data_IF_558306493674
#
_entry.id   IF_558306493674
#
_cell.length_a   1.000
_cell.length_b   1.000
_cell.length_c   1.000
_cell.angle_alpha   90.00
_cell.angle_beta   90.00
_cell.angle_gamma   90.00
#
_symmetry.space_group_name_H-M   'P 1'
#
loop_
_entity.id
_entity.type
_entity.pdbx_description
1 polymer ?
#
# COMPACT_ATOMS: atom_id res chain seq x y z
N UNK A 1 39.28 13.04 -17.38
CA UNK A 1 38.22 12.33 -17.75
C UNK A 1 37.68 12.14 -16.11
N UNK A 2 36.42 12.98 -15.62
CA UNK A 2 36.04 12.65 -14.90
C UNK A 2 35.22 11.06 -14.24
N UNK A 3 35.52 10.06 -13.64
CA UNK A 3 35.32 9.25 -13.27
C UNK A 3 33.20 9.45 -12.82
N UNK A 4 32.73 9.25 -13.71
CA UNK A 4 31.41 9.38 -12.61
C UNK A 4 31.25 8.56 -11.67
N UNK A 5 30.97 8.59 -10.11
CA UNK A 5 30.77 8.01 -9.10
C UNK A 5 29.67 6.99 -9.54
N UNK A 6 29.42 5.32 -9.15
CA UNK A 6 28.95 4.65 -9.39
C UNK A 6 28.92 3.86 -7.62
N UNK A 7 27.85 4.31 -7.28
CA UNK A 7 27.25 3.50 -6.15
C UNK A 7 26.61 2.50 -6.23
N UNK A 8 27.19 1.55 -5.83
CA UNK A 8 26.58 0.09 -5.73
C UNK A 8 26.14 -0.48 -4.81
N UNK A 9 26.07 0.02 -3.53
CA UNK A 9 25.54 -0.30 -2.19
C UNK A 9 23.98 0.45 -2.09
N UNK A 10 22.56 0.02 -2.57
CA UNK A 10 21.76 0.10 -2.34
C UNK A 10 20.97 0.80 -0.67
N UNK A 11 21.93 0.15 0.17
CA UNK A 11 21.86 -0.07 1.85
C UNK A 11 22.28 0.95 2.60
N UNK A 12 22.97 1.50 1.45
CA UNK A 12 24.43 2.93 2.25
C UNK A 12 23.41 4.17 1.65
N UNK A 13 22.20 4.21 0.64
CA UNK A 13 21.93 5.43 0.08
C UNK A 13 20.69 5.62 1.03
N UNK A 14 21.19 6.70 1.39
CA UNK A 14 20.01 7.65 2.64
C UNK A 14 18.98 8.25 1.34
N UNK A 15 17.88 7.61 1.25
CA UNK A 15 16.74 8.01 0.01
C UNK A 15 16.25 9.14 1.00
N UNK A 16 15.36 10.07 0.55
CA UNK A 16 14.40 11.09 0.47
C UNK A 16 13.19 10.68 0.86
N UNK A 17 12.20 11.14 1.56
CA UNK A 17 11.24 10.43 1.88
C UNK A 17 10.51 10.84 0.29
N UNK A 18 10.49 11.22 -0.35
CA UNK A 18 9.77 10.98 -1.52
C UNK A 18 10.03 9.66 -2.43
N UNK A 19 11.27 9.40 -2.33
CA UNK A 19 11.64 8.55 -3.38
C UNK A 19 11.10 6.37 -2.08
N UNK A 20 10.93 7.07 -1.29
CA UNK A 20 11.09 6.10 -0.54
C UNK A 20 9.33 5.67 -0.45
N UNK A 21 8.18 6.35 -0.50
CA UNK A 21 6.95 6.64 -1.10
C UNK A 21 7.23 6.00 -2.52
N UNK A 22 7.33 6.75 -3.81
CA UNK A 22 7.73 6.14 -4.80
C UNK A 22 7.86 4.27 -4.63
N UNK A 23 8.68 4.29 -4.19
CA UNK A 23 9.21 2.60 -4.42
C UNK A 23 7.94 1.93 -3.43
N UNK A 24 7.63 2.12 -2.27
CA UNK A 24 6.66 1.81 -1.58
C UNK A 24 5.32 2.03 -2.50
N UNK A 25 4.79 2.94 -3.21
CA UNK A 25 3.69 2.58 -4.08
C UNK A 25 3.55 1.88 -5.44
N UNK A 26 4.67 0.95 -5.66
CA UNK A 26 5.19 0.36 -6.59
C UNK A 26 4.99 -0.79 -6.10
N UNK A 27 5.87 -1.44 -4.40
CA UNK A 27 5.35 -2.39 -4.19
C UNK A 27 4.16 -2.85 -3.36
N UNK A 28 3.30 -1.97 -2.91
CA UNK A 28 1.84 -2.06 -2.89
C UNK A 28 1.40 -2.22 -3.84
N UNK A 29 1.55 -2.14 -5.15
CA UNK A 29 0.89 -2.19 -6.31
C UNK A 29 0.93 -3.54 -6.72
N UNK A 30 2.52 -4.25 -6.64
CA UNK A 30 2.49 -5.45 -6.60
C UNK A 30 1.71 -6.64 -5.62
N UNK A 31 1.42 -6.19 -4.40
CA UNK A 31 1.04 -6.62 -3.16
C UNK A 31 -0.58 -7.00 -3.77
N UNK A 32 -1.39 -5.77 -3.97
CA UNK A 32 -2.56 -5.67 -4.53
C UNK A 32 -2.90 -6.46 -5.57
N UNK A 33 -1.91 -6.76 -6.76
CA UNK A 33 -2.29 -7.69 -7.68
C UNK A 33 -2.26 -9.19 -7.39
N UNK A 34 -0.59 -9.60 -6.78
CA UNK A 34 -0.48 -10.77 -5.87
C UNK A 34 -1.39 -11.51 -5.10
N UNK A 35 -1.42 -10.87 -4.15
CA UNK A 35 -2.12 -10.32 -2.48
C UNK A 35 -3.59 -10.46 -2.37
N UNK A 36 -3.71 -9.00 -2.86
CA UNK A 36 -4.87 -8.26 -2.74
C UNK A 36 -6.01 -8.71 -3.27
N UNK A 37 -5.79 -8.92 -4.82
CA UNK A 37 -6.85 -9.35 -5.88
C UNK A 37 -7.41 -10.72 -5.62
N UNK A 38 -6.48 -12.06 -5.05
CA UNK A 38 -6.82 -13.28 -5.12
C UNK A 38 -7.55 -13.45 -3.72
N UNK A 39 -7.16 -12.57 -2.44
CA UNK A 39 -7.64 -12.22 -1.35
C UNK A 39 -9.30 -12.06 -1.95
N UNK A 40 -9.51 -10.96 -2.29
CA UNK A 40 -10.82 -10.40 -2.75
C UNK A 40 -11.54 -11.09 -3.19
N UNK A 41 -11.26 -11.85 -4.43
CA UNK A 41 -11.84 -12.87 -5.09
C UNK A 41 -12.10 -13.97 -4.06
N UNK A 42 -11.65 -14.81 -2.85
CA UNK A 42 -11.51 -15.46 -2.25
C UNK A 42 -12.81 -15.38 -1.31
N UNK A 43 -12.58 -13.93 -0.24
CA UNK A 43 -13.91 -13.69 0.46
C UNK A 43 -15.19 -13.26 -0.38
N UNK A 44 -15.45 -12.75 -2.13
CA UNK A 44 -16.66 -12.74 -2.51
C UNK A 44 -16.69 -14.03 -2.69
N UNK A 45 -15.58 -15.08 -2.91
CA UNK A 45 -16.94 -16.72 -3.20
C UNK A 45 -16.96 -17.31 -2.42
N UNK A 46 -16.47 -16.66 -0.78
CA UNK A 46 -16.55 -17.27 1.08
C UNK A 46 -17.78 -16.89 1.16
N UNK A 47 -18.17 -15.65 1.15
CA UNK A 47 -19.08 -15.08 1.09
C UNK A 47 -20.72 -15.72 0.86
N UNK A 48 -20.69 -15.65 -1.51
CA UNK A 48 -21.17 -16.67 -1.41
C UNK A 48 -21.43 -18.03 -1.10
N UNK A 49 -20.84 -18.80 -0.90
CA UNK A 49 -20.39 -20.21 0.02
C UNK A 49 -21.32 -20.23 1.11
N UNK A 50 -21.04 -19.20 2.12
CA UNK A 50 -21.89 -19.19 3.38
C UNK A 50 -23.51 -18.82 3.00
N UNK A 51 -23.83 -17.96 2.02
CA UNK A 51 -25.18 -17.14 1.95
C UNK A 51 -25.69 -18.83 1.23
N UNK A 52 -25.46 -19.22 0.49
CA UNK A 52 -25.60 -20.94 0.01
C UNK A 52 -26.17 -22.33 1.26
N UNK A 53 -25.20 -22.02 2.32
CA UNK A 53 -25.01 -22.91 3.09
C UNK A 53 -24.22 -23.97 3.17
N UNK A 54 -23.27 -24.09 1.66
CA UNK A 54 -22.22 -24.75 1.67
C UNK A 54 -20.85 -24.67 2.71
N UNK A 55 -21.04 -23.27 3.53
CA UNK A 55 -19.67 -23.29 3.89
C UNK A 55 -19.85 -22.79 5.75
N UNK A 56 -18.96 -22.33 5.94
CA UNK A 56 -19.32 -21.72 8.04
C UNK A 56 -18.28 -20.94 7.58
N UNK A 57 -18.48 -19.64 8.75
CA UNK A 57 -17.86 -18.67 8.62
C UNK A 57 -16.65 -18.60 9.85
N UNK A 58 -16.74 -19.85 10.47
CA UNK A 58 -15.72 -20.56 11.15
C UNK A 58 -14.16 -20.74 10.66
N UNK A 59 -14.06 -20.82 9.32
CA UNK A 59 -13.09 -20.91 8.20
C UNK A 59 -12.20 -19.26 8.25
N UNK A 60 -12.36 -18.46 8.83
CA UNK A 60 -12.07 -17.42 8.61
C UNK A 60 -10.96 -17.55 9.97
N UNK A 61 -9.57 -18.03 10.02
CA UNK A 61 -8.65 -18.23 11.03
C UNK A 61 -7.75 -16.96 11.10
N UNK A 62 -6.73 -17.28 11.71
CA UNK A 62 -5.62 -16.09 11.70
C UNK A 62 -5.25 -15.77 10.53
N UNK A 63 -4.84 -16.57 9.77
CA UNK A 63 -3.89 -16.67 8.32
C UNK A 63 -4.61 -15.86 7.40
N UNK A 64 -5.96 -16.08 7.34
CA UNK A 64 -7.52 -15.41 6.51
C UNK A 64 -7.04 -13.67 7.39
N UNK A 65 -6.85 -13.76 8.23
CA UNK A 65 -7.22 -12.69 8.78
C UNK A 65 -6.09 -11.35 8.56
N UNK A 66 -4.76 -11.95 8.64
CA UNK A 66 -3.58 -11.70 7.91
C UNK A 66 -3.46 -11.23 6.89
N UNK A 67 -3.51 -12.41 5.86
CA UNK A 67 -3.97 -11.89 4.45
C UNK A 67 -5.36 -10.60 4.10
N UNK A 68 -5.75 -10.57 4.93
CA UNK A 68 -6.88 -9.65 4.64
C UNK A 68 -6.28 -8.14 5.08
N UNK A 69 -5.70 -8.31 6.42
CA UNK A 69 -4.69 -7.04 7.38
C UNK A 69 -4.12 -6.79 5.91
N UNK A 70 -3.17 -7.38 5.71
CA UNK A 70 -2.17 -7.49 4.59
C UNK A 70 -2.70 -6.77 3.19
N UNK A 71 -3.69 -7.33 2.92
CA UNK A 71 -4.25 -6.45 1.50
C UNK A 71 -5.43 -5.25 1.52
N UNK A 72 -5.96 -4.81 2.49
CA UNK A 72 -6.43 -3.51 3.70
C UNK A 72 -4.89 -2.85 3.39
N UNK A 73 -4.17 -2.82 4.32
CA UNK A 73 -3.04 -1.77 3.87
C UNK A 73 -2.36 -1.54 2.90
N UNK A 74 -2.26 -2.71 2.28
CA UNK A 74 -1.66 -2.24 0.57
C UNK A 74 -2.53 -1.45 -0.32
N UNK A 75 -3.78 -1.71 -0.51
CA UNK A 75 -4.92 -1.05 -1.00
C UNK A 75 -4.84 0.39 -0.33
N UNK A 76 -5.01 0.81 0.58
CA UNK A 76 -5.80 2.37 1.47
C UNK A 76 -4.06 2.77 0.95
N UNK A 77 -2.77 2.16 1.07
CA UNK A 77 -1.76 2.94 0.85
C UNK A 77 -1.39 3.26 -0.44
N UNK A 78 -1.78 2.29 -1.66
CA UNK A 78 -1.90 1.95 -2.61
C UNK A 78 -2.80 3.37 -3.32
N UNK A 79 -4.04 3.70 -2.49
CA UNK A 79 -4.33 4.68 -3.18
C UNK A 79 -4.34 6.00 -2.87
N UNK A 80 -3.72 6.16 -1.79
CA UNK A 80 -3.18 7.11 -0.98
C UNK A 80 -2.09 8.20 -2.13
N UNK A 81 -1.13 7.51 -1.94
CA UNK A 81 -0.02 7.22 -3.11
C UNK A 81 -0.14 7.54 -4.29
N UNK A 82 -1.19 6.71 -4.73
CA UNK A 82 -1.88 6.97 -6.71
C UNK A 82 -1.97 8.64 -6.56
N UNK A 83 -3.70 8.73 -5.52
CA UNK A 83 -3.98 10.36 -5.84
C UNK A 83 -2.25 11.54 -4.90
N UNK A 84 -1.87 11.32 -4.78
CA UNK A 84 -0.37 11.99 -4.43
C UNK A 84 -0.16 12.05 -5.85
N UNK A 85 0.60 10.80 -6.49
CA UNK A 85 1.59 11.11 -8.20
C UNK A 85 0.05 11.90 -8.84
N UNK A 86 -1.09 11.69 -8.68
CA UNK A 86 -1.71 12.38 -9.64
C UNK A 86 -1.96 13.82 -9.60
N UNK A 87 -1.93 14.30 -8.41
CA UNK A 87 -2.14 15.79 -7.82
C UNK A 87 -0.74 16.42 -8.47
N UNK A 88 0.47 15.64 -8.38
CA UNK A 88 1.48 16.27 -8.40
C UNK A 88 1.95 16.23 -10.14
N UNK A 89 1.21 15.36 -10.72
CA UNK A 89 1.42 15.08 -12.41
C UNK A 89 0.53 16.64 -12.70
N UNK A 90 -0.24 16.96 -12.65
CA UNK A 90 -1.57 17.73 -12.76
C UNK A 90 -1.55 19.06 -11.93
N UNK A 91 -0.70 19.45 -11.30
CA UNK A 91 -0.66 20.34 -10.33
C UNK A 91 1.32 21.12 -10.63
N UNK A 92 1.27 22.40 -9.89
CA UNK A 92 2.67 22.71 -9.92
C UNK A 92 3.45 22.03 -8.49
N UNK A 93 1.88 22.10 -7.74
CA UNK A 93 2.38 21.62 -6.14
C UNK A 93 3.41 20.15 -5.98
N UNK A 94 4.31 20.19 -5.16
CA UNK A 94 5.30 19.10 -5.36
C UNK A 94 6.60 18.80 -6.17
N UNK A 95 6.74 19.73 -6.57
CA UNK A 95 7.93 19.81 -7.51
C UNK A 95 8.94 20.28 -6.59
N UNK A 96 8.85 20.98 -5.71
CA UNK A 96 9.99 21.54 -4.59
C UNK A 96 10.52 20.30 -3.91
N UNK A 97 11.23 20.36 -3.06
CA UNK A 97 11.82 18.93 -2.38
C UNK A 97 11.39 19.10 -0.70
N UNK A 98 10.60 20.53 -0.34
CA UNK A 98 10.12 20.53 0.79
C UNK A 98 8.47 19.83 0.64
N UNK A 99 8.04 20.61 -0.13
CA UNK A 99 6.60 20.01 -0.82
C UNK A 99 6.00 18.45 -0.92
N UNK A 100 7.25 18.11 -1.57
CA UNK A 100 7.23 16.70 -2.10
C UNK A 100 7.43 15.87 -0.69
N UNK A 101 8.10 16.20 0.35
CA UNK A 101 8.57 15.47 1.67
C UNK A 101 7.08 16.01 2.18
N UNK A 102 6.21 17.02 2.17
CA UNK A 102 5.51 17.22 3.26
C UNK A 102 3.64 16.56 2.65
N UNK A 103 3.73 16.10 1.40
CA UNK A 103 2.98 15.20 1.04
C UNK A 103 3.30 14.13 1.04
N UNK A 104 4.56 13.25 1.23
CA UNK A 104 4.37 12.05 1.13
C UNK A 104 3.97 11.77 2.92
N UNK A 105 4.90 12.70 3.56
CA UNK A 105 4.33 12.42 5.25
C UNK A 105 3.00 12.32 5.08
N UNK A 106 1.96 13.17 4.87
CA UNK A 106 0.85 12.98 4.51
C UNK A 106 0.24 11.34 4.53
N UNK A 107 0.66 11.49 3.09
CA UNK A 107 0.51 10.01 2.47
C UNK A 107 0.84 9.05 3.64
N UNK A 108 1.27 8.60 4.66
CA UNK A 108 2.31 7.61 5.18
C UNK A 108 1.42 7.67 6.42
N UNK A 109 1.16 9.08 6.83
CA UNK A 109 0.20 9.63 8.27
C UNK A 109 -1.41 8.89 7.83
N UNK A 110 -1.48 9.48 6.89
CA UNK A 110 -3.34 9.13 6.51
C UNK A 110 -3.60 7.29 6.12
N UNK A 111 -2.15 6.75 5.48
CA UNK A 111 -2.25 5.45 5.50
C UNK A 111 -2.09 4.85 6.91
N UNK A 112 -1.63 5.20 7.97
CA UNK A 112 -1.67 4.85 9.17
C UNK A 112 -2.97 5.07 10.01
N UNK A 113 -3.61 5.74 9.67
CA UNK A 113 -4.87 6.07 10.60
C UNK A 113 -6.10 5.48 9.87
N UNK A 114 -5.76 5.51 8.73
CA UNK A 114 -7.35 4.27 7.71
C UNK A 114 -6.62 2.81 8.13
N UNK A 115 -5.46 2.18 7.88
CA UNK A 115 -5.22 1.35 7.83
C UNK A 115 -5.19 0.34 9.98
N UNK A 116 -5.12 1.22 10.43
CA UNK A 116 -5.21 1.27 11.79
C UNK A 116 -6.92 0.78 11.96
N UNK A 117 -7.69 1.67 11.53
CA UNK A 117 -9.57 1.30 11.76
C UNK A 117 -10.03 0.47 11.18
N UNK A 118 -9.01 0.19 9.83
CA UNK A 118 -9.27 -1.53 9.10
C UNK A 118 -9.02 -2.55 9.52
N UNK A 119 -7.94 -2.16 9.83
CA UNK A 119 -8.09 -3.62 10.64
C UNK A 119 -8.51 -3.84 12.24
N UNK A 120 -8.75 -3.04 12.39
CA UNK A 120 -9.54 -3.48 14.14
C UNK A 120 -10.68 -4.22 13.50
N UNK A 121 -11.42 -3.40 12.29
CA UNK A 121 -12.41 -4.14 11.82
C UNK A 121 -12.34 -5.65 11.72
N UNK A 122 -11.20 -6.39 11.40
CA UNK A 122 -11.13 -7.59 10.98
C UNK A 122 -10.52 -8.47 12.16
N UNK A 123 -10.37 -7.49 13.22
CA UNK A 123 -9.44 -8.51 13.79
C UNK A 123 -10.97 -8.42 15.52
#
# INVERSE_FOLDING_TARGET
MSRRPTFINLFLIRLPLPAISSISHRISGIINFFVGVPTFVFLFLSGYLIENGSWNASLFNIEVKFLISISLIALIYHIFAGLRHMLIDFSEYGHELAEARFSALIVFLLTAIFSFFAVMEVW
#
